data_IF_853884517211
#
_entry.id   IF_853884517211
#
_cell.length_a   1.000
_cell.length_b   1.000
_cell.length_c   1.000
_cell.angle_alpha   90.00
_cell.angle_beta   90.00
_cell.angle_gamma   90.00
#
_symmetry.space_group_name_H-M   'P 1'
#
loop_
_entity.id
_entity.type
_entity.pdbx_description
1 polymer ?
#
# COMPACT_ATOMS: atom_id res chain seq x y z
N UNK A 1 32.37 24.90 -31.70
CA UNK A 1 31.76 23.72 -31.68
C UNK A 1 31.27 23.11 -30.24
N UNK A 2 30.19 23.31 -30.08
CA UNK A 2 29.93 23.23 -28.29
C UNK A 2 29.99 21.80 -28.07
N UNK A 3 30.68 21.16 -27.34
CA UNK A 3 31.24 19.55 -26.68
C UNK A 3 29.58 18.96 -26.78
N UNK A 4 29.18 18.11 -27.55
CA UNK A 4 28.09 17.12 -27.75
C UNK A 4 27.51 16.41 -25.88
N UNK A 5 28.84 16.61 -25.20
CA UNK A 5 28.23 15.88 -24.05
C UNK A 5 27.71 17.36 -23.44
N UNK A 6 28.20 18.28 -23.33
CA UNK A 6 28.30 19.60 -22.58
C UNK A 6 26.70 19.60 -22.85
N UNK A 7 25.99 19.95 -24.39
CA UNK A 7 24.74 19.78 -24.53
C UNK A 7 23.83 18.68 -23.92
N UNK A 8 24.18 17.89 -24.34
CA UNK A 8 23.21 16.30 -23.26
C UNK A 8 22.99 16.79 -21.76
N UNK A 9 24.79 16.97 -21.50
CA UNK A 9 24.35 17.41 -19.59
C UNK A 9 23.61 18.40 -19.23
N UNK A 10 23.51 19.81 -20.35
CA UNK A 10 22.24 20.86 -19.88
C UNK A 10 20.73 20.64 -19.91
N UNK A 11 20.88 19.52 -21.68
CA UNK A 11 19.35 19.31 -21.57
C UNK A 11 19.07 18.29 -20.28
N UNK A 12 19.60 16.97 -19.93
CA UNK A 12 19.37 16.41 -18.51
C UNK A 12 19.18 17.29 -17.53
N UNK A 13 19.75 18.50 -17.14
CA UNK A 13 19.68 19.23 -16.15
C UNK A 13 18.26 20.03 -15.94
N UNK A 14 17.79 20.76 -17.63
CA UNK A 14 16.40 20.93 -17.57
C UNK A 14 15.82 19.76 -17.26
N UNK A 15 15.60 18.66 -18.04
CA UNK A 15 14.07 17.67 -17.78
C UNK A 15 14.54 16.84 -16.05
N UNK A 16 15.78 16.81 -15.34
CA UNK A 16 15.71 16.76 -14.05
C UNK A 16 14.95 17.88 -13.33
N UNK A 17 15.25 19.09 -13.72
CA UNK A 17 14.69 20.40 -13.35
C UNK A 17 12.81 20.05 -13.41
N UNK A 18 12.80 19.99 -14.50
CA UNK A 18 10.76 19.33 -14.90
C UNK A 18 10.44 18.40 -13.82
N UNK A 19 11.06 17.62 -13.74
CA UNK A 19 10.57 16.48 -13.00
C UNK A 19 11.03 16.88 -11.60
N UNK A 20 11.60 17.51 -11.04
CA UNK A 20 11.65 17.76 -9.98
C UNK A 20 10.21 18.65 -9.44
N UNK A 21 10.01 20.02 -9.93
CA UNK A 21 8.71 20.73 -10.13
C UNK A 21 7.74 20.12 -10.49
N UNK A 22 7.43 18.93 -11.07
CA UNK A 22 6.29 18.08 -11.01
C UNK A 22 6.23 17.23 -9.79
N UNK A 23 7.35 17.34 -8.85
CA UNK A 23 7.31 16.48 -7.99
C UNK A 23 7.58 14.90 -7.83
N UNK A 24 7.89 14.59 -9.23
CA UNK A 24 8.73 13.40 -9.49
C UNK A 24 9.56 13.05 -8.77
N UNK A 25 10.18 13.08 -7.40
CA UNK A 25 11.38 13.10 -7.04
C UNK A 25 12.43 11.68 -7.09
N UNK A 26 11.99 10.67 -7.94
CA UNK A 26 12.57 9.71 -8.04
C UNK A 26 13.21 9.71 -9.43
N UNK A 27 12.03 9.71 -10.26
CA UNK A 27 12.95 10.42 -12.11
C UNK A 27 13.75 11.78 -11.85
N UNK A 28 13.31 12.57 -11.15
CA UNK A 28 14.24 13.65 -11.01
C UNK A 28 15.81 13.71 -10.54
N UNK A 29 15.97 12.48 -9.26
CA UNK A 29 16.66 11.65 -8.60
C UNK A 29 18.03 11.01 -9.74
N UNK A 30 17.07 10.37 -10.55
CA UNK A 30 18.47 9.25 -11.51
C UNK A 30 18.59 10.71 -12.21
N UNK A 31 18.08 11.01 -13.34
CA UNK A 31 18.23 12.51 -14.45
C UNK A 31 19.61 13.63 -13.44
N UNK A 32 19.72 13.75 -11.84
CA UNK A 32 20.32 14.65 -11.56
C UNK A 32 21.40 14.10 -11.02
N UNK A 33 21.74 12.59 -11.22
CA UNK A 33 22.84 11.48 -11.27
C UNK A 33 23.63 11.47 -12.84
N UNK A 34 22.82 11.66 -13.06
CA UNK A 34 23.78 11.92 -14.47
C UNK A 34 24.13 13.50 -14.97
N UNK A 35 23.12 13.99 -14.55
CA UNK A 35 23.92 15.69 -14.82
C UNK A 35 25.54 15.62 -14.23
N UNK A 36 24.98 15.21 -12.85
CA UNK A 36 26.50 15.03 -12.10
C UNK A 36 27.82 14.36 -12.41
N UNK A 37 27.55 13.09 -13.44
CA UNK A 37 28.37 12.60 -13.89
C UNK A 37 28.94 12.87 -14.84
N UNK A 38 28.30 14.37 -15.60
CA UNK A 38 28.98 14.88 -16.97
C UNK A 38 30.03 15.63 -16.66
N UNK A 39 30.58 16.21 -17.92
CA UNK A 39 31.94 16.77 -18.21
C UNK A 39 31.96 18.04 -17.65
N UNK A 40 30.70 19.14 -17.40
CA UNK A 40 30.21 20.63 -16.98
C UNK A 40 30.55 20.68 -15.29
N UNK A 41 31.20 21.29 -14.89
CA UNK A 41 31.53 21.05 -13.06
C UNK A 41 30.39 22.35 -12.69
N UNK A 42 29.72 23.11 -12.87
CA UNK A 42 29.02 24.04 -12.68
C UNK A 42 27.86 23.67 -12.40
N UNK A 43 27.71 22.67 -13.84
CA UNK A 43 25.97 22.02 -13.76
C UNK A 43 26.22 20.84 -12.93
N UNK A 44 27.16 20.46 -12.68
CA UNK A 44 27.12 19.30 -11.52
C UNK A 44 26.89 19.89 -10.22
N UNK A 45 27.37 20.85 -9.97
CA UNK A 45 27.46 21.48 -8.71
C UNK A 45 26.17 21.97 -8.05
N UNK A 46 25.29 22.76 -9.55
CA UNK A 46 24.11 23.08 -9.00
C UNK A 46 23.00 21.66 -8.84
N UNK A 47 22.93 20.97 -9.53
CA UNK A 47 22.84 19.34 -9.68
C UNK A 47 22.68 18.52 -8.31
N UNK A 48 24.06 18.63 -7.50
CA UNK A 48 24.17 18.08 -6.32
C UNK A 48 23.43 18.60 -5.55
N UNK A 49 22.62 20.13 -5.08
CA UNK A 49 21.55 20.66 -4.37
C UNK A 49 20.60 19.84 -4.54
N UNK A 50 19.96 20.00 -5.79
CA UNK A 50 18.93 19.66 -6.29
C UNK A 50 18.55 17.89 -6.20
N UNK A 51 19.79 16.97 -6.12
CA UNK A 51 19.71 15.68 -5.72
C UNK A 51 19.85 15.49 -4.49
N UNK A 52 20.05 16.53 -3.66
CA UNK A 52 20.00 16.42 -2.20
C UNK A 52 18.48 16.93 -1.30
N UNK A 53 18.21 17.36 -2.38
CA UNK A 53 17.35 17.59 -2.08
C UNK A 53 15.54 16.46 -2.33
N UNK A 54 15.88 16.41 -4.02
CA UNK A 54 15.55 14.73 -3.80
C UNK A 54 15.00 14.29 -2.97
N UNK A 55 16.93 13.57 -2.31
CA UNK A 55 16.69 12.63 -1.04
C UNK A 55 15.82 13.02 -0.14
N UNK A 56 16.37 14.35 0.75
CA UNK A 56 15.91 14.54 1.46
C UNK A 56 14.19 14.39 0.97
N UNK A 57 14.02 14.84 -0.18
CA UNK A 57 11.89 15.05 0.35
C UNK A 57 11.77 13.63 0.08
N UNK A 58 12.62 12.38 -1.05
CA UNK A 58 12.05 10.97 -0.62
C UNK A 58 12.13 10.28 0.72
N UNK A 59 12.86 10.65 1.17
CA UNK A 59 13.08 10.52 2.75
C UNK A 59 12.03 11.11 4.08
N UNK A 60 11.91 12.34 3.73
CA UNK A 60 10.29 12.53 4.66
C UNK A 60 9.36 11.97 4.29
N UNK A 61 9.23 11.05 2.81
CA UNK A 61 8.33 10.54 2.17
C UNK A 61 8.27 9.51 3.18
N UNK A 62 9.72 8.62 3.29
CA UNK A 62 9.42 7.31 3.55
C UNK A 62 9.58 7.38 5.20
N UNK A 63 9.83 8.46 5.74
CA UNK A 63 9.54 8.57 7.35
C UNK A 63 8.23 8.63 7.98
N UNK A 64 7.07 9.24 6.43
CA UNK A 64 6.14 9.08 6.78
C UNK A 64 4.94 8.30 6.04
N UNK A 65 6.14 6.58 5.99
CA UNK A 65 5.28 5.45 5.89
C UNK A 65 4.28 5.12 7.23
N UNK A 66 3.26 4.56 7.94
CA UNK A 66 3.13 4.30 8.60
C UNK A 66 3.91 2.80 8.82
N UNK A 67 4.98 2.99 10.23
CA UNK A 67 5.79 2.16 10.54
C UNK A 67 4.86 1.05 11.19
N UNK A 68 4.04 0.95 12.12
CA UNK A 68 3.26 -0.71 12.65
C UNK A 68 2.49 -0.91 11.49
N UNK A 69 2.16 -2.55 12.41
CA UNK A 69 1.10 -3.00 11.55
C UNK A 69 -0.31 -2.11 12.22
N UNK A 70 -0.42 -1.60 13.25
CA UNK A 70 -1.91 -0.81 13.67
C UNK A 70 -1.85 0.70 12.45
N UNK A 71 -0.97 1.35 12.31
CA UNK A 71 -1.34 2.84 11.53
C UNK A 71 -1.58 2.56 9.93
N UNK A 72 -0.42 1.26 9.62
CA UNK A 72 -1.35 0.78 8.19
C UNK A 72 -2.88 0.07 8.02
N UNK A 73 -3.11 -0.80 9.17
CA UNK A 73 -4.45 -1.44 9.26
C UNK A 73 -5.17 -0.05 9.12
N UNK A 74 -5.19 0.81 10.33
CA UNK A 74 -6.13 2.36 10.32
C UNK A 74 -5.96 3.10 8.95
N UNK A 75 -5.28 3.45 8.70
CA UNK A 75 -5.27 3.07 7.33
C UNK A 75 -5.83 3.04 6.33
N UNK A 76 -5.91 1.53 6.03
CA UNK A 76 -6.73 0.52 5.14
C UNK A 76 -8.09 1.08 5.66
N UNK A 77 -8.56 0.75 6.78
CA UNK A 77 -10.09 0.89 7.21
C UNK A 77 -10.64 2.36 6.55
N UNK A 78 -9.76 3.63 7.18
CA UNK A 78 -9.69 4.62 6.58
C UNK A 78 -10.10 4.87 5.06
N UNK A 79 -9.50 4.35 4.82
CA UNK A 79 -9.67 4.15 2.81
C UNK A 79 -10.85 3.68 2.76
N UNK A 80 -10.90 2.71 3.38
CA UNK A 80 -12.48 1.56 3.13
C UNK A 80 -13.82 2.77 3.32
N UNK A 81 -13.42 2.99 4.36
CA UNK A 81 -14.90 4.18 4.93
C UNK A 81 -14.70 5.32 3.61
N UNK A 82 -13.70 5.63 3.00
CA UNK A 82 -13.82 6.71 1.71
C UNK A 82 -14.13 5.92 0.73
N UNK A 83 -14.79 4.79 0.83
CA UNK A 83 -14.60 4.17 -0.92
C UNK A 83 -13.01 4.25 -1.90
N UNK A 84 -12.31 3.92 -1.01
CA UNK A 84 -10.74 4.30 -1.90
C UNK A 84 -10.22 3.12 -1.70
N UNK A 85 -11.30 1.89 -2.64
CA UNK A 85 -10.54 0.46 -2.27
C UNK A 85 -9.15 -0.13 -2.37
N UNK A 86 -8.42 0.35 -3.81
CA UNK A 86 -7.26 0.23 -3.76
C UNK A 86 -6.00 0.51 -2.90
N UNK A 87 -6.05 1.67 -2.14
CA UNK A 87 -5.55 1.78 -1.56
C UNK A 87 -5.75 1.31 0.10
N UNK A 88 -6.76 1.32 0.39
CA UNK A 88 -7.27 0.03 1.60
C UNK A 88 -6.27 -0.90 1.66
N UNK A 89 -6.52 -1.84 0.25
CA UNK A 89 -5.70 -2.45 -0.24
C UNK A 89 -4.30 -3.08 0.27
N UNK A 90 -3.26 -2.03 -0.60
CA UNK A 90 -2.11 -1.43 -0.47
C UNK A 90 -1.66 -1.29 1.09
N UNK A 91 -2.68 -0.77 1.90
CA UNK A 91 -2.38 -0.68 3.55
C UNK A 91 -2.89 -1.63 3.81
N UNK A 92 -4.02 -2.43 3.93
CA UNK A 92 -3.87 -3.51 4.60
C UNK A 92 -2.77 -5.05 4.23
N UNK A 93 -2.40 -5.10 3.10
CA UNK A 93 -1.52 -5.98 2.52
C UNK A 93 -0.30 -5.72 3.37
N UNK A 94 0.08 -4.30 3.44
CA UNK A 94 1.48 -4.11 4.28
C UNK A 94 1.12 -4.12 5.72
N UNK A 95 -0.01 -4.05 6.32
CA UNK A 95 0.22 -4.90 7.80
C UNK A 95 -0.12 -6.22 7.94
N UNK A 96 -0.60 -6.52 6.84
CA UNK A 96 -0.46 -8.48 6.65
C UNK A 96 1.08 -8.96 6.67
N UNK A 97 2.10 -8.38 5.80
CA UNK A 97 3.25 -8.72 5.14
C UNK A 97 4.06 -8.23 7.38
N UNK A 98 3.63 -7.26 7.71
CA UNK A 98 4.57 -6.50 8.87
C UNK A 98 3.88 -7.60 10.08
N UNK A 99 2.66 -8.27 10.50
CA UNK A 99 2.43 -9.14 11.23
C UNK A 99 1.21 -10.38 10.23
N UNK A 100 1.68 -11.33 9.96
CA UNK A 100 0.81 -12.29 9.26
C UNK A 100 -0.11 -13.29 9.66
N UNK A 101 -0.18 -13.25 11.33
CA UNK A 101 -0.58 -13.66 12.22
C UNK A 101 -1.79 -12.91 12.89
N UNK A 102 -2.04 -12.18 12.43
CA UNK A 102 -3.19 -10.78 13.19
C UNK A 102 -4.27 -11.13 12.52
N UNK A 103 -5.20 -11.61 13.34
CA UNK A 103 -6.60 -11.60 12.40
C UNK A 103 -7.25 -10.74 12.18
N UNK A 104 -7.41 -9.29 13.07
CA UNK A 104 -8.08 -8.37 12.57
C UNK A 104 -7.85 -8.02 10.97
N UNK A 105 -6.39 -8.48 10.76
CA UNK A 105 -5.84 -7.59 9.52
C UNK A 105 -6.85 -8.53 7.96
N UNK A 106 -7.16 -10.08 8.57
CA UNK A 106 -7.37 -10.78 7.67
C UNK A 106 -9.06 -10.46 7.68
N UNK A 107 -9.75 -9.56 8.29
CA UNK A 107 -11.05 -9.58 8.89
C UNK A 107 -11.07 -8.36 8.27
N UNK A 108 -10.49 -7.48 8.41
CA UNK A 108 -10.45 -6.20 7.18
C UNK A 108 -10.46 -6.34 5.73
N UNK A 109 -9.34 -7.59 5.76
CA UNK A 109 -9.26 -7.59 4.30
C UNK A 109 -10.26 -8.67 3.46
N UNK A 110 -10.86 -9.51 4.48
CA UNK A 110 -12.42 -10.19 4.23
C UNK A 110 -13.60 -8.97 3.76
N UNK A 111 -13.91 -8.34 4.48
CA UNK A 111 -14.62 -6.51 4.86
C UNK A 111 -14.42 -5.88 3.19
N UNK A 112 -13.26 -5.93 3.17
CA UNK A 112 -12.73 -4.89 1.68
C UNK A 112 -13.23 -5.97 0.82
N UNK A 113 -12.68 -7.04 -0.25
CA UNK A 113 -13.01 -8.23 -0.42
C UNK A 113 -14.57 -8.03 -1.08
N UNK A 114 -15.23 -8.48 0.25
CA UNK A 114 -16.92 -8.26 0.26
C UNK A 114 -17.21 -6.79 -0.48
N UNK A 115 -16.91 -6.11 -0.15
CA UNK A 115 -17.63 -4.69 -0.15
C UNK A 115 -17.08 -4.25 -2.04
N UNK A 116 -16.15 -5.50 -2.42
CA UNK A 116 -15.25 -5.28 -3.75
C UNK A 116 -16.36 -5.84 -4.28
N UNK A 117 -17.09 -6.88 -4.18
CA UNK A 117 -17.41 -8.29 -4.96
C UNK A 117 -16.53 -9.51 -4.82
N UNK A 118 -15.95 -9.71 -4.21
CA UNK A 118 -14.53 -10.22 -4.78
C UNK A 118 -15.08 -11.64 -3.98
N UNK A 119 -15.82 -12.33 -3.85
CA UNK A 119 -16.25 -13.41 -2.57
C UNK A 119 -15.55 -14.65 -2.30
N UNK A 120 -14.69 -14.98 -3.45
CA UNK A 120 -14.11 -16.05 -3.02
C UNK A 120 -12.30 -15.55 -2.39
N UNK A 121 -12.32 -14.52 -2.35
CA UNK A 121 -11.10 -13.79 -1.60
C UNK A 121 -11.64 -13.42 0.05
N UNK A 122 -12.92 -12.54 0.25
CA UNK A 122 -13.39 -12.04 0.73
C UNK A 122 -13.62 -13.65 2.13
N UNK A 123 -13.95 -15.10 1.82
CA UNK A 123 -14.16 -15.95 2.24
C UNK A 123 -13.16 -16.63 2.62
N UNK A 124 -11.77 -16.59 1.79
CA UNK A 124 -10.67 -16.82 2.45
C UNK A 124 -10.24 -16.76 3.69
N UNK A 125 -10.11 -14.68 3.18
CA UNK A 125 -9.33 -14.26 4.31
C UNK A 125 -10.26 -14.42 5.69
N UNK A 126 -11.56 -14.43 5.74
CA UNK A 126 -12.77 -14.26 6.92
C UNK A 126 -12.35 -15.99 7.35
N UNK A 127 -12.53 -17.01 6.61
CA UNK A 127 -11.97 -17.94 6.99
C UNK A 127 -10.21 -18.18 7.92
N UNK A 128 -9.23 -17.72 7.47
CA UNK A 128 -8.09 -17.26 8.11
C UNK A 128 -8.52 -16.64 9.50
N UNK A 129 -9.39 -14.87 9.55
CA UNK A 129 -8.99 -14.65 10.21
C UNK A 129 -9.78 -15.41 11.71
N UNK A 130 -10.87 -16.19 11.50
CA UNK A 130 -11.63 -17.13 12.14
C UNK A 130 -10.28 -18.30 12.97
N UNK A 131 -10.19 -18.87 11.90
CA UNK A 131 -9.19 -19.47 12.37
C UNK A 131 -7.83 -19.04 13.34
N UNK A 132 -7.65 -17.76 13.28
CA UNK A 132 -6.47 -17.14 13.82
C UNK A 132 -7.61 -16.91 15.63
N UNK A 133 -8.63 -16.14 15.38
CA UNK A 133 -9.45 -15.81 16.38
C UNK A 133 -10.79 -16.12 16.33
N UNK A 134 -11.38 -17.03 16.93
CA UNK A 134 -12.91 -17.55 16.52
C UNK A 134 -13.72 -17.08 17.13
N UNK A 135 -13.31 -15.37 17.46
CA UNK A 135 -15.12 -15.00 18.22
C UNK A 135 -14.82 -13.60 17.00
N UNK A 136 -14.46 -13.79 15.59
CA UNK A 136 -13.96 -13.04 14.62
C UNK A 136 -15.71 -13.83 14.07
N UNK A 137 -16.29 -15.08 13.79
CA UNK A 137 -17.67 -15.25 13.58
C UNK A 137 -18.85 -14.83 14.25
N UNK A 138 -18.64 -14.32 15.60
CA UNK A 138 -19.41 -13.38 15.96
C UNK A 138 -19.52 -11.99 15.59
N UNK A 139 -18.47 -11.28 15.19
CA UNK A 139 -18.08 -9.95 14.53
C UNK A 139 -19.04 -9.77 13.04
N UNK A 140 -18.74 -11.20 12.39
CA UNK A 140 -18.60 -11.26 11.06
C UNK A 140 -20.29 -11.38 10.55
N UNK A 141 -21.38 -12.42 11.71
CA UNK A 141 -22.74 -11.90 11.65
C UNK A 141 -23.19 -10.91 11.43
N UNK A 142 -22.90 -9.64 12.19
CA UNK A 142 -23.41 -8.28 12.42
C UNK A 142 -22.60 -7.64 11.06
N UNK A 143 -22.12 -7.74 10.98
CA UNK A 143 -21.04 -6.90 10.27
C UNK A 143 -21.84 -6.35 8.68
N UNK A 144 -22.34 -5.43 8.58
CA UNK A 144 -22.78 -5.14 7.18
C UNK A 144 -21.84 -5.32 5.77
N UNK A 145 -20.27 -4.91 5.68
CA UNK A 145 -19.14 -5.03 4.99
C UNK A 145 -19.41 -6.36 4.39
N UNK A 146 -20.41 -7.53 4.98
CA UNK A 146 -20.43 -8.40 4.43
C UNK A 146 -21.83 -8.73 3.83
N UNK A 147 -22.44 -7.75 3.29
CA UNK A 147 -23.72 -7.97 3.16
C UNK A 147 -24.22 -8.72 1.91
N UNK A 148 -22.78 -8.74 0.79
CA UNK A 148 -22.66 -9.21 -0.58
C UNK A 148 -22.17 -10.78 -0.06
N UNK A 149 -21.98 -11.45 0.96
CA UNK A 149 -22.00 -12.65 1.13
C UNK A 149 -22.81 -13.34 1.60
N UNK A 150 -23.89 -12.72 2.03
CA UNK A 150 -25.14 -13.21 2.53
C UNK A 150 -26.31 -14.42 1.50
N UNK A 151 -25.88 -14.50 1.05
CA UNK A 151 -26.85 -15.26 0.07
C UNK A 151 -25.86 -16.43 -0.72
N UNK A 152 -24.54 -16.72 -0.36
CA UNK A 152 -24.04 -17.52 -0.06
C UNK A 152 -23.51 -18.33 0.80
N UNK A 153 -24.40 -19.59 0.88
CA UNK A 153 -24.60 -20.87 1.81
C UNK A 153 -23.29 -21.20 2.03
N UNK A 154 -22.14 -20.99 1.64
CA UNK A 154 -20.94 -21.09 2.21
C UNK A 154 -20.29 -20.36 3.16
N UNK A 155 -20.67 -19.07 3.52
CA UNK A 155 -20.93 -18.05 4.44
C UNK A 155 -21.54 -18.09 5.64
N UNK A 156 -22.58 -18.81 5.33
CA UNK A 156 -23.54 -19.24 6.72
C UNK A 156 -23.09 -20.46 7.48
N UNK A 157 -22.36 -20.89 6.68
CA UNK A 157 -21.55 -22.45 7.12
C UNK A 157 -20.44 -22.15 8.19
N UNK A 158 -19.66 -21.24 7.41
CA UNK A 158 -18.46 -20.79 8.23
C UNK A 158 -18.81 -19.66 8.97
N UNK A 159 -20.08 -19.04 9.23
CA UNK A 159 -20.73 -18.80 10.24
C UNK A 159 -21.30 -19.65 11.75
N UNK A 160 -21.60 -20.16 11.13
CA UNK A 160 -22.14 -21.43 12.09
C UNK A 160 -22.23 -22.70 11.91
N UNK A 161 -21.00 -23.01 12.23
CA UNK A 161 -20.53 -24.57 12.36
C UNK A 161 -21.57 -25.30 12.93
N UNK A 162 -21.72 -26.42 12.26
CA UNK A 162 -22.70 -27.43 12.92
C UNK A 162 -21.98 -27.77 14.18
N UNK A 163 -22.88 -27.85 15.56
CA UNK A 163 -22.12 -28.52 16.78
C UNK A 163 -21.47 -29.61 16.92
N UNK A 164 -20.49 -29.58 16.53
CA UNK A 164 -20.26 -31.28 17.13
C UNK A 164 -20.67 -31.40 18.27
N UNK A 165 -22.08 -32.33 18.40
CA UNK A 165 -22.43 -32.90 19.14
C UNK A 165 -21.57 -34.13 19.95
N UNK A 166 -21.83 -34.04 21.47
CA UNK A 166 -21.06 -34.85 22.40
C UNK A 166 -20.31 -35.99 21.88
N UNK A 167 -19.47 -35.91 21.44
CA UNK A 167 -18.32 -37.23 21.47
C UNK A 167 -19.10 -38.30 22.75
N UNK A 168 -20.28 -38.90 22.02
CA UNK A 168 -21.08 -40.41 23.29
C UNK A 168 -19.52 -41.19 23.98
#
# INVERSE_FOLDING_TARGET
>A
MTDPRLLLQHKQYEEAMQYFHEQKFLKAKQTFEKVVGGPGRELADRAQIYLANCERRMSRTADAAPRSVEEHYHHGVAMMNLGRWEESRLALDRARKLSPKADFIYYALAALDSLTGEAESAMTNLKLAIELHPENRYHARNDEDFAYLLEDPRFTELLYPEREGPSS
#
